data_IF_202050010758
#
_entry.id   IF_202050010758
#
_cell.length_a   1.000
_cell.length_b   1.000
_cell.length_c   1.000
_cell.angle_alpha   90.00
_cell.angle_beta   90.00
_cell.angle_gamma   90.00
#
_symmetry.space_group_name_H-M   'P 1'
#
loop_
_entity.id
_entity.type
_entity.pdbx_description
1 polymer ?
#
# COMPACT_ATOMS: atom_id res chain seq x y z
N UNK A 1 1.54 -12.14 -16.10
CA UNK A 1 0.67 -11.83 -15.28
C UNK A 1 0.57 -12.18 -13.95
N UNK A 2 1.54 -11.53 -12.65
CA UNK A 2 1.76 -11.87 -11.36
C UNK A 2 0.32 -11.36 -10.69
N UNK A 3 -0.58 -11.93 -10.17
CA UNK A 3 -2.15 -11.35 -9.72
C UNK A 3 -1.66 -11.97 -7.97
N UNK A 4 -0.47 -12.18 -7.72
CA UNK A 4 -0.96 -12.52 -6.44
C UNK A 4 0.73 -11.54 -5.77
N UNK A 5 0.40 -10.17 -5.74
CA UNK A 5 0.86 -9.54 -4.46
C UNK A 5 1.21 -10.56 -2.91
N UNK A 6 2.25 -11.10 -2.45
CA UNK A 6 2.02 -11.39 -1.04
C UNK A 6 1.61 -10.76 -0.71
N UNK A 7 0.83 -11.61 0.29
CA UNK A 7 -0.39 -11.00 1.66
C UNK A 7 0.56 -9.83 2.26
N UNK A 8 0.48 -9.07 2.50
CA UNK A 8 1.42 -7.71 3.16
C UNK A 8 1.20 -8.12 4.70
N UNK A 9 2.04 -7.81 5.18
CA UNK A 9 2.33 -8.38 6.71
C UNK A 9 1.67 -6.80 7.34
N UNK A 10 0.58 -6.54 7.62
CA UNK A 10 0.04 -4.95 7.80
C UNK A 10 0.64 -4.83 9.35
N UNK A 11 1.36 -5.78 10.07
CA UNK A 11 1.99 -5.26 11.07
C UNK A 11 2.97 -5.06 11.49
N UNK A 12 4.05 -4.55 10.42
CA UNK A 12 5.12 -4.38 10.18
C UNK A 12 4.76 -2.95 9.58
N UNK A 13 3.81 -2.17 9.19
CA UNK A 13 3.45 -1.20 8.29
C UNK A 13 3.29 -0.14 9.15
N UNK A 14 4.00 0.36 8.96
CA UNK A 14 3.93 2.40 9.68
C UNK A 14 2.88 3.53 9.16
N UNK A 15 3.02 3.60 7.39
CA UNK A 15 2.66 4.23 6.52
C UNK A 15 2.13 3.53 5.73
N UNK A 16 0.93 3.83 5.21
CA UNK A 16 0.55 3.66 3.81
C UNK A 16 0.12 4.86 2.48
N UNK A 17 0.98 4.68 1.23
CA UNK A 17 1.37 5.42 0.52
C UNK A 17 0.34 5.31 -0.71
N UNK A 18 -0.62 5.93 -0.95
CA UNK A 18 -1.73 5.89 -2.07
C UNK A 18 -1.42 6.74 -3.04
N UNK A 19 -1.08 6.73 -4.12
CA UNK A 19 -0.59 7.35 -5.24
C UNK A 19 -1.91 7.62 -5.80
N UNK A 20 -2.38 8.98 -5.95
CA UNK A 20 -3.28 9.19 -7.21
C UNK A 20 -3.00 9.41 -8.81
N UNK A 21 -3.44 9.87 -9.86
CA UNK A 21 -3.52 9.23 -10.72
C UNK A 21 -2.88 10.86 -11.74
N UNK A 22 -3.17 11.68 -11.09
CA UNK A 22 -2.64 13.64 -10.96
C UNK A 22 -1.38 13.13 -10.30
N UNK A 23 -0.50 12.05 -9.74
CA UNK A 23 0.74 12.72 -9.06
C UNK A 23 0.76 12.83 -7.65
N UNK A 24 -0.51 13.46 -7.31
CA UNK A 24 -1.06 13.75 -5.99
C UNK A 24 -0.39 12.10 -5.06
N UNK A 25 -0.72 12.81 -3.97
CA UNK A 25 -0.45 11.29 -2.73
C UNK A 25 -1.32 10.84 -1.45
N UNK A 26 -1.77 10.40 -1.09
CA UNK A 26 -2.67 10.18 0.04
C UNK A 26 -1.53 9.51 0.75
N UNK A 27 -1.14 10.23 2.22
CA UNK A 27 -0.52 9.31 2.95
C UNK A 27 -1.22 9.15 4.10
N UNK A 28 -1.18 7.92 4.83
CA UNK A 28 -1.94 7.32 6.17
C UNK A 28 -1.23 6.95 6.73
N UNK A 29 -0.97 7.02 8.19
CA UNK A 29 -0.52 6.64 9.53
C UNK A 29 -1.59 5.18 9.73
N UNK A 30 -0.58 4.58 10.37
CA UNK A 30 -1.16 2.89 10.15
C UNK A 30 -0.92 2.94 11.91
N UNK A 31 -1.82 3.65 12.85
CA UNK A 31 -1.88 3.02 13.87
C UNK A 31 -2.39 2.24 14.77
N UNK A 32 -1.78 1.42 14.26
CA UNK A 32 -2.48 -0.35 15.00
C UNK A 32 -3.49 -1.06 15.04
N UNK A 33 -4.28 -0.41 14.47
CA UNK A 33 -5.66 -0.95 14.49
C UNK A 33 -6.39 -1.38 12.93
N UNK A 34 -5.44 -1.42 11.99
CA UNK A 34 -5.94 -1.60 10.47
C UNK A 34 -4.89 -3.43 10.59
N UNK A 35 -6.10 -4.39 10.94
CA UNK A 35 -5.35 -5.81 10.67
C UNK A 35 -5.90 -6.06 9.56
N UNK A 36 -7.46 -5.68 8.77
CA UNK A 36 -7.69 -6.01 7.41
C UNK A 36 -7.35 -4.67 6.42
N UNK A 37 -6.29 -3.90 6.13
CA UNK A 37 -6.56 -3.10 5.17
C UNK A 37 -6.63 -3.89 3.92
N UNK A 38 -7.62 -4.00 3.17
CA UNK A 38 -7.85 -4.28 1.93
C UNK A 38 -7.60 -2.81 0.49
N UNK A 39 -6.65 -3.81 -0.01
CA UNK A 39 -6.09 -3.11 -1.34
C UNK A 39 -6.83 -3.28 -2.80
N UNK A 40 -7.18 -2.22 -3.13
CA UNK A 40 -7.93 -2.24 -4.10
C UNK A 40 -6.98 -3.38 -5.91
N UNK A 41 -7.72 -2.86 -6.72
CA UNK A 41 -6.79 -3.64 -8.16
C UNK A 41 -5.74 -2.69 -8.06
N UNK A 42 -4.03 -2.75 -8.63
CA UNK A 42 -3.43 -2.46 -8.56
C UNK A 42 -2.16 -3.02 -8.15
N UNK A 43 -1.04 -2.21 -8.47
CA UNK A 43 0.32 -2.23 -8.17
C UNK A 43 0.82 -1.75 -6.71
N UNK A 44 1.20 -2.73 -5.83
CA UNK A 44 1.64 -2.52 -4.61
C UNK A 44 3.58 -2.68 -4.16
N UNK A 45 4.05 -1.51 -3.86
CA UNK A 45 5.06 -1.94 -3.35
C UNK A 45 5.38 -2.37 -2.02
N UNK A 46 6.09 -2.75 -1.68
CA UNK A 46 6.06 -3.15 -0.22
C UNK A 46 7.51 -2.85 0.39
N UNK A 47 7.98 -2.13 1.29
CA UNK A 47 9.10 -1.58 2.10
C UNK A 47 8.72 -1.59 2.97
N UNK A 48 7.91 -2.28 3.69
CA UNK A 48 7.70 -2.54 5.18
C UNK A 48 9.05 -2.95 6.11
N UNK A 49 9.38 -3.90 5.65
CA UNK A 49 10.70 -4.59 6.49
C UNK A 49 11.83 -3.62 6.51
N UNK A 50 11.99 -2.45 5.80
CA UNK A 50 12.98 -1.48 5.20
C UNK A 50 12.22 -0.41 5.91
N UNK A 51 11.41 0.14 6.05
CA UNK A 51 10.64 1.93 6.79
C UNK A 51 9.63 1.48 6.82
N UNK A 52 8.90 0.55 6.76
CA UNK A 52 7.36 0.64 7.46
C UNK A 52 6.33 1.70 6.64
N UNK A 53 6.68 1.41 4.89
CA UNK A 53 5.77 1.61 4.17
C UNK A 53 5.48 1.12 3.43
N UNK A 54 4.00 1.40 2.58
CA UNK A 54 3.81 0.64 1.59
C UNK A 54 3.24 1.62 0.50
N UNK A 55 3.34 1.71 -0.46
CA UNK A 55 3.26 1.89 -2.07
C UNK A 55 1.84 1.34 -2.42
N UNK A 56 0.72 2.12 -2.33
CA UNK A 56 -0.20 1.98 -3.74
C UNK A 56 -0.32 2.29 -4.84
N UNK A 57 -0.31 1.78 -6.01
CA UNK A 57 -0.60 2.48 -7.18
C UNK A 57 -2.31 1.96 -8.12
N UNK A 58 -2.94 2.36 -7.98
CA UNK A 58 -4.62 2.17 -8.31
C UNK A 58 -4.41 1.57 -10.04
N UNK A 59 -5.22 0.35 -9.83
CA UNK A 59 -4.62 -0.24 -11.86
C UNK A 59 -5.97 0.76 -12.44
N UNK A 60 -6.04 1.11 -13.48
CA UNK A 60 -6.46 2.32 -14.77
C UNK A 60 -5.92 3.27 -14.66
N UNK A 61 -5.05 3.91 -13.90
CA UNK A 61 -4.51 4.93 -13.47
C UNK A 61 -3.04 4.96 -13.54
N UNK A 62 -2.11 4.31 -14.62
CA UNK A 62 -1.02 4.43 -14.65
C UNK A 62 -0.15 4.31 -16.25
#
# INVERSE_FOLDING_TARGET
MQLFSKPVNMKKVRTVIYHLPDGEALVMKVDGVVDDMKFGLGKICDTSEIDGIIHFYPRGYA
#
